data_IF_357607660970
#
_entry.id   IF_357607660970
#
_cell.length_a   1.000
_cell.length_b   1.000
_cell.length_c   1.000
_cell.angle_alpha   90.00
_cell.angle_beta   90.00
_cell.angle_gamma   90.00
#
_symmetry.space_group_name_H-M   'P 1'
#
loop_
_entity.id
_entity.type
_entity.pdbx_description
1 polymer ?
#
# COMPACT_ATOMS: atom_id res chain seq x y z
N UNK A 1 -24.03 14.62 20.94
CA UNK A 1 -23.14 14.06 21.95
C UNK A 1 -22.52 14.41 22.84
N UNK A 2 -22.67 13.64 23.90
CA UNK A 2 -22.30 14.00 25.44
C UNK A 2 -21.14 13.75 25.49
N UNK A 3 -19.91 14.53 26.32
CA UNK A 3 -18.54 14.76 26.02
C UNK A 3 -18.30 13.43 26.91
N UNK A 4 -18.67 12.61 27.23
CA UNK A 4 -18.11 11.32 27.59
C UNK A 4 -18.04 10.43 25.91
N UNK A 5 -18.64 10.61 25.67
CA UNK A 5 -18.22 9.51 24.02
C UNK A 5 -17.94 10.73 23.00
N UNK A 6 -17.56 12.06 22.83
CA UNK A 6 -16.40 12.92 22.75
C UNK A 6 -14.85 12.46 22.59
N UNK A 7 -14.83 12.37 23.93
CA UNK A 7 -13.37 11.86 24.77
C UNK A 7 -13.23 10.36 24.24
N UNK A 8 -13.80 9.50 24.10
CA UNK A 8 -14.20 8.34 23.68
C UNK A 8 -14.01 8.27 21.63
N UNK A 9 -14.90 8.92 21.22
CA UNK A 9 -14.47 9.29 20.19
C UNK A 9 -13.13 9.20 19.49
N UNK A 10 -12.55 10.83 20.27
CA UNK A 10 -11.38 11.54 20.13
C UNK A 10 -9.85 10.19 20.37
N UNK A 11 -10.58 9.64 21.30
CA UNK A 11 -9.66 8.40 21.96
C UNK A 11 -9.14 7.21 21.02
N UNK A 12 -10.38 6.68 20.44
CA UNK A 12 -10.70 6.01 19.66
C UNK A 12 -9.99 6.12 18.19
N UNK A 13 -10.27 7.46 17.67
CA UNK A 13 -9.35 8.07 16.33
C UNK A 13 -7.98 8.27 16.72
N UNK A 14 -7.13 8.01 17.80
CA UNK A 14 -5.88 8.74 18.31
C UNK A 14 -5.34 7.28 18.09
N UNK A 15 -6.25 6.05 19.12
CA UNK A 15 -5.51 5.15 19.22
C UNK A 15 -5.53 4.37 17.98
N UNK A 16 -6.69 4.45 17.20
CA UNK A 16 -6.43 3.18 15.15
C UNK A 16 -5.48 4.14 14.68
N UNK A 17 -5.46 5.58 14.90
CA UNK A 17 -4.64 6.35 13.49
C UNK A 17 -3.17 5.67 14.33
N UNK A 18 -2.67 5.51 15.23
CA UNK A 18 -1.37 5.11 16.03
C UNK A 18 -1.46 3.75 15.83
N UNK A 19 -2.30 3.02 15.71
CA UNK A 19 -1.71 1.39 16.03
C UNK A 19 -2.13 0.86 14.00
N UNK A 20 -3.06 1.53 13.51
CA UNK A 20 -3.48 1.65 12.09
C UNK A 20 -2.18 1.84 11.07
N UNK A 21 -1.59 2.60 11.47
CA UNK A 21 -0.50 3.69 10.97
C UNK A 21 0.72 2.72 11.17
N UNK A 22 0.99 1.71 12.41
CA UNK A 22 1.99 1.00 12.47
C UNK A 22 2.07 -0.04 12.22
N UNK A 23 0.81 -0.08 12.13
CA UNK A 23 0.82 -1.93 11.17
C UNK A 23 0.67 -2.17 9.87
N UNK A 24 -0.08 -1.12 9.13
CA UNK A 24 0.12 -0.99 7.87
C UNK A 24 0.69 -0.07 6.64
N UNK A 25 1.04 0.85 7.40
CA UNK A 25 2.07 1.63 6.98
C UNK A 25 3.46 0.45 6.19
N UNK A 26 3.52 -0.13 7.50
CA UNK A 26 4.82 -0.79 7.20
C UNK A 26 4.63 -1.62 6.24
N UNK A 27 3.88 -2.86 6.31
CA UNK A 27 3.16 -3.62 5.16
C UNK A 27 2.99 -2.57 3.86
N UNK A 28 2.87 -1.45 3.43
CA UNK A 28 2.47 -0.54 2.40
C UNK A 28 4.39 -0.07 2.08
N UNK A 29 5.08 0.39 2.34
CA UNK A 29 6.06 1.30 2.99
C UNK A 29 6.88 0.32 3.18
N UNK A 30 7.27 -0.73 3.53
CA UNK A 30 8.77 -1.48 4.25
C UNK A 30 9.26 -1.56 3.22
N UNK A 31 9.29 -1.89 1.51
CA UNK A 31 10.31 -1.97 0.70
C UNK A 31 10.92 -0.56 0.68
N UNK A 32 10.16 0.34 0.62
CA UNK A 32 10.53 1.68 0.21
C UNK A 32 11.58 1.87 1.34
N UNK A 33 10.84 1.93 2.81
CA UNK A 33 12.03 2.20 3.63
C UNK A 33 12.86 1.21 3.59
N UNK A 34 13.49 0.25 3.57
CA UNK A 34 14.37 -1.09 3.19
C UNK A 34 15.45 -0.60 1.51
N UNK A 35 14.40 -0.25 0.56
CA UNK A 35 15.68 -0.04 -0.36
C UNK A 35 15.96 1.53 -0.43
N UNK A 36 15.83 2.21 0.56
CA UNK A 36 16.36 4.26 0.38
C UNK A 36 16.25 4.10 2.06
N UNK A 37 17.04 3.24 2.78
CA UNK A 37 17.66 3.11 4.09
C UNK A 37 19.15 3.59 4.09
N UNK A 38 19.56 3.94 3.07
CA UNK A 38 20.81 5.06 3.61
C UNK A 38 20.65 6.50 2.95
N UNK A 39 18.99 6.72 2.89
CA UNK A 39 18.25 8.25 2.30
C UNK A 39 18.15 8.95 4.18
N UNK A 40 17.84 9.96 3.48
CA UNK A 40 17.47 11.09 5.00
C UNK A 40 15.92 10.57 5.17
N UNK A 41 15.47 10.40 6.83
CA UNK A 41 14.24 9.48 6.97
C UNK A 41 12.76 11.14 6.33
N UNK A 42 13.61 12.44 6.67
CA UNK A 42 12.94 13.68 6.32
C UNK A 42 12.72 13.60 4.60
N UNK A 43 13.70 13.01 3.81
CA UNK A 43 13.45 13.23 2.42
C UNK A 43 12.17 12.34 1.99
N UNK A 44 11.86 10.74 2.90
CA UNK A 44 10.95 9.89 2.66
C UNK A 44 9.65 10.31 2.95
N UNK A 45 9.89 11.39 4.57
CA UNK A 45 8.81 11.49 4.79
C UNK A 45 7.62 12.70 3.75
N UNK A 46 8.78 13.95 3.60
CA UNK A 46 8.39 14.59 2.77
C UNK A 46 7.41 14.01 1.43
N UNK A 47 8.10 12.97 0.71
CA UNK A 47 7.39 12.48 -0.05
C UNK A 47 6.11 11.45 0.03
N UNK A 48 6.48 10.52 1.09
CA UNK A 48 5.49 9.94 1.58
C UNK A 48 4.16 10.94 1.96
N UNK A 49 4.51 11.84 2.84
CA UNK A 49 3.70 12.98 3.84
C UNK A 49 3.49 13.96 2.49
N UNK A 50 3.59 14.35 1.32
CA UNK A 50 3.49 15.01 0.55
C UNK A 50 2.14 14.61 -0.46
N UNK A 51 2.57 12.98 -0.49
CA UNK A 51 1.33 12.36 -1.23
C UNK A 51 -0.05 12.33 -0.41
N UNK A 52 0.26 11.84 0.53
CA UNK A 52 -0.78 11.92 1.93
C UNK A 52 -1.57 13.16 2.01
N UNK A 53 -1.18 14.64 2.06
CA UNK A 53 -1.76 15.68 2.16
C UNK A 53 -2.38 15.87 0.57
N UNK A 54 -1.91 15.55 -0.41
CA UNK A 54 -2.12 15.84 -1.96
C UNK A 54 -4.22 14.61 -2.01
N UNK A 55 -3.86 13.32 -1.59
CA UNK A 55 -4.90 12.92 -1.54
C UNK A 55 -5.59 13.31 -0.50
N UNK A 56 -5.28 13.77 0.60
CA UNK A 56 -6.56 14.71 1.75
C UNK A 56 -7.02 15.86 1.23
N UNK A 57 -6.15 16.53 0.56
CA UNK A 57 -6.86 17.72 -0.18
C UNK A 57 -7.71 17.72 -1.23
N UNK A 58 -7.48 16.97 -2.21
CA UNK A 58 -8.44 16.23 -2.97
C UNK A 58 -9.84 15.70 -2.53
N UNK A 59 -9.43 15.19 -1.27
CA UNK A 59 -11.13 14.54 -0.86
C UNK A 59 -11.80 15.73 -0.20
N UNK A 60 -10.87 16.91 0.63
CA UNK A 60 -12.03 17.95 0.86
C UNK A 60 -12.38 18.62 -0.05
N UNK A 61 -11.74 18.61 -1.11
CA UNK A 61 -12.36 19.95 -2.21
C UNK A 61 -13.88 19.03 -3.06
N UNK A 62 -13.34 17.22 -3.10
CA UNK A 62 -14.29 17.01 -4.41
C UNK A 62 -14.99 15.85 -3.69
N UNK A 63 -14.65 15.47 -2.26
CA UNK A 63 -15.50 14.07 -1.63
C UNK A 63 -16.02 14.65 0.03
N UNK A 64 -16.15 16.02 -0.05
CA UNK A 64 -16.95 16.63 0.96
C UNK A 64 -16.07 16.36 2.53
N UNK A 65 -14.44 16.24 2.11
CA UNK A 65 -14.27 15.71 3.47
C UNK A 65 -14.27 14.28 3.56
N UNK A 66 -14.74 13.66 2.75
CA UNK A 66 -14.82 11.99 2.56
C UNK A 66 -13.38 11.42 2.05
N UNK A 67 -12.42 11.09 3.17
CA UNK A 67 -11.08 10.67 2.58
C UNK A 67 -10.81 9.02 2.69
N UNK A 68 -12.09 8.02 2.84
CA UNK A 68 -12.42 7.45 2.46
C UNK A 68 -13.06 6.71 1.56
N UNK A 69 -13.08 7.72 0.94
CA UNK A 69 -13.83 7.72 -0.67
C UNK A 69 -15.31 6.52 -0.80
N UNK A 70 -15.92 6.52 -0.06
CA UNK A 70 -17.63 5.87 0.53
C UNK A 70 -17.36 5.12 0.74
N UNK A 71 -16.28 4.74 1.35
CA UNK A 71 -15.96 3.23 2.24
C UNK A 71 -16.94 3.21 3.57
N UNK A 72 -16.86 4.26 4.02
CA UNK A 72 -17.88 4.32 4.73
C UNK A 72 -19.24 4.24 5.03
N UNK A 73 -19.61 4.33 3.89
CA UNK A 73 -20.92 5.06 3.59
C UNK A 73 -21.76 3.56 3.73
N UNK A 74 -21.57 2.15 3.95
CA UNK A 74 -22.14 1.16 4.18
C UNK A 74 -21.94 0.79 5.57
N UNK A 75 -21.53 1.56 6.53
CA UNK A 75 -20.73 1.43 8.17
C UNK A 75 -21.58 2.48 8.76
N UNK A 76 -22.67 1.97 10.01
CA UNK A 76 -23.27 2.95 10.67
C UNK A 76 -22.57 3.69 11.43
N UNK A 77 -23.13 5.41 11.11
CA UNK A 77 -22.27 5.69 12.26
C UNK A 77 -23.02 5.91 13.47
N UNK A 78 -21.87 5.56 14.45
CA UNK A 78 -22.76 5.27 16.21
C UNK A 78 -23.22 6.92 16.14
N UNK A 79 -24.27 7.14 17.02
CA UNK A 79 -24.71 8.46 18.01
C UNK A 79 -24.09 8.62 19.31
N UNK A 80 -23.56 7.41 19.74
CA UNK A 80 -23.02 7.22 21.45
C UNK A 80 -22.25 6.73 21.16
N UNK A 81 -20.77 6.52 21.54
CA UNK A 81 -19.14 6.81 21.47
C UNK A 81 -19.17 5.47 22.86
N UNK A 82 -19.57 4.10 23.26
CA UNK A 82 -19.22 3.59 24.11
C UNK A 82 -17.50 2.93 23.94
N UNK A 83 -17.33 3.10 25.55
CA UNK A 83 -15.49 2.71 25.97
C UNK A 83 -15.02 1.76 24.86
N UNK A 84 -16.12 0.71 25.12
CA UNK A 84 -15.66 -0.94 23.89
C UNK A 84 -15.26 0.02 22.53
N UNK A 85 -15.78 0.35 21.85
CA UNK A 85 -15.04 1.09 20.99
C UNK A 85 -13.41 1.20 21.04
N UNK A 86 -13.17 1.75 21.61
CA UNK A 86 -11.10 1.93 21.95
C UNK A 86 -10.89 0.73 22.26
N UNK A 87 -10.89 -0.63 22.28
CA UNK A 87 -10.69 -1.77 22.67
C UNK A 87 -9.75 -2.07 21.11
N UNK A 88 -10.55 -2.57 19.95
CA UNK A 88 -9.93 -2.67 18.78
C UNK A 88 -8.43 -2.28 18.62
N UNK A 89 -8.28 -0.45 19.04
CA UNK A 89 -7.21 -0.45 18.19
C UNK A 89 -6.23 -0.61 19.60
N UNK A 90 -6.25 -0.57 20.69
CA UNK A 90 -5.97 -1.34 21.92
C UNK A 90 -4.79 -2.48 21.80
N UNK A 91 -5.51 -3.67 21.37
CA UNK A 91 -5.59 -4.93 21.15
C UNK A 91 -4.81 -4.74 20.01
N UNK A 92 -5.20 -4.05 18.90
CA UNK A 92 -3.70 -3.95 17.53
C UNK A 92 -2.39 -3.63 18.10
N UNK A 93 -2.47 -2.38 19.17
CA UNK A 93 -1.24 -1.68 19.87
C UNK A 93 -0.78 -3.32 20.52
N UNK A 94 -1.37 -3.87 21.21
CA UNK A 94 -0.80 -4.83 22.21
C UNK A 94 0.04 -6.18 20.98
N UNK A 95 -1.21 -6.01 19.90
CA UNK A 95 -0.89 -7.40 19.03
C UNK A 95 0.41 -7.48 18.27
N UNK A 96 0.20 -6.35 17.23
CA UNK A 96 1.44 -5.41 16.91
C UNK A 96 2.61 -5.54 17.43
N UNK A 97 2.94 -5.44 18.51
CA UNK A 97 4.13 -5.56 19.15
C UNK A 97 4.82 -6.68 19.13
N UNK A 98 4.19 -8.17 19.27
CA UNK A 98 4.42 -9.58 18.88
C UNK A 98 4.96 -9.97 17.53
N UNK A 99 4.63 -8.73 16.25
CA UNK A 99 4.95 -9.25 15.26
C UNK A 99 4.08 -10.07 14.16
N UNK A 100 2.89 -9.68 14.98
CA UNK A 100 1.88 -10.72 14.27
C UNK A 100 0.89 -9.58 13.66
N UNK A 101 1.18 -10.12 11.77
CA UNK A 101 0.23 -8.93 10.99
C UNK A 101 -1.25 -9.23 11.40
N UNK A 102 -1.77 -8.06 11.76
CA UNK A 102 -3.21 -8.83 11.94
C UNK A 102 -3.99 -7.62 11.01
N UNK A 103 -5.71 -8.10 10.40
CA UNK A 103 -6.46 -7.58 9.95
C UNK A 103 -7.28 -6.11 10.66
N UNK A 104 -6.70 -4.99 10.40
CA UNK A 104 -6.68 -3.94 10.88
C UNK A 104 -8.49 -3.66 10.89
N UNK A 105 -8.51 -3.80 9.46
CA UNK A 105 -9.58 -3.54 8.75
C UNK A 105 -11.04 -4.65 9.61
N UNK A 106 -10.30 -5.82 10.24
CA UNK A 106 -11.48 -6.79 10.67
C UNK A 106 -11.42 -6.59 12.12
N UNK A 107 -10.52 -6.19 12.46
CA UNK A 107 -10.31 -6.06 14.09
C UNK A 107 -11.50 -4.51 14.52
N UNK A 108 -10.89 -3.71 13.48
CA UNK A 108 -11.85 -2.27 13.80
C UNK A 108 -13.00 -2.54 13.03
N UNK A 109 -13.27 -2.29 11.79
CA UNK A 109 -14.43 -2.24 10.96
C UNK A 109 -15.66 -3.18 11.90
N UNK A 110 -15.51 -4.06 11.97
CA UNK A 110 -16.92 -5.16 12.07
C UNK A 110 -17.17 -5.01 13.44
N UNK A 111 -16.59 -4.24 14.73
CA UNK A 111 -17.11 -3.62 15.73
C UNK A 111 -18.35 -1.82 15.85
N UNK A 112 -18.06 -1.68 14.66
CA UNK A 112 -18.95 -0.97 13.66
C UNK A 112 -19.91 -1.61 13.14
N UNK A 113 -20.01 -2.72 12.54
CA UNK A 113 -20.61 -2.96 11.38
C UNK A 113 -20.84 -4.66 11.16
N UNK A 114 -21.20 -5.52 12.43
CA UNK A 114 -21.68 -6.78 12.19
C UNK A 114 -22.05 -7.63 11.12
N UNK A 115 -23.02 -6.67 10.27
CA UNK A 115 -23.75 -7.38 9.14
C UNK A 115 -22.81 -7.07 7.85
N UNK A 116 -21.43 -6.60 7.90
CA UNK A 116 -20.79 -6.78 6.24
C UNK A 116 -19.62 -7.71 6.42
N UNK A 117 -19.50 -8.05 8.07
CA UNK A 117 -18.22 -9.06 7.87
C UNK A 117 -17.79 -10.11 6.83
N UNK A 118 -19.26 -10.84 6.61
CA UNK A 118 -19.22 -11.58 5.87
C UNK A 118 -18.66 -11.57 4.19
N UNK A 119 -19.21 -10.45 3.74
CA UNK A 119 -18.67 -9.95 2.60
C UNK A 119 -17.14 -8.73 3.15
N UNK A 120 -16.70 -8.62 3.69
CA UNK A 120 -15.74 -8.16 3.72
C UNK A 120 -14.63 -9.43 4.35
N UNK A 121 -14.95 -10.33 4.73
CA UNK A 121 -13.99 -11.48 4.73
C UNK A 121 -13.97 -12.24 2.80
N UNK A 122 -15.11 -12.48 2.79
CA UNK A 122 -15.07 -12.83 1.02
C UNK A 122 -14.33 -12.23 0.59
N UNK A 123 -14.43 -10.82 0.25
CA UNK A 123 -13.34 -9.41 -0.44
C UNK A 123 -11.87 -10.07 0.22
N UNK A 124 -11.75 -10.20 1.01
CA UNK A 124 -10.39 -10.22 2.07
C UNK A 124 -9.39 -11.76 1.10
N UNK A 125 -10.44 -12.55 1.61
CA UNK A 125 -9.96 -14.10 0.40
C UNK A 125 -9.79 -13.65 -1.09
N UNK A 126 -10.51 -13.06 -1.68
CA UNK A 126 -10.78 -12.60 -3.16
C UNK A 126 -9.59 -12.03 -3.41
N UNK A 127 -9.04 -10.86 -2.18
CA UNK A 127 -7.97 -10.26 -2.51
C UNK A 127 -6.60 -10.79 -1.99
N UNK A 128 -6.48 -12.09 -1.44
CA UNK A 128 -5.88 -12.93 -1.10
C UNK A 128 -5.03 -14.00 -2.47
N UNK A 129 -6.45 -14.35 -2.94
CA UNK A 129 -6.52 -15.09 -4.10
C UNK A 129 -6.29 -14.68 -5.21
N UNK A 130 -6.24 -13.47 -5.74
CA UNK A 130 -5.64 -12.71 -6.86
C UNK A 130 -4.48 -12.30 -6.74
N UNK A 131 -4.13 -11.81 -5.51
CA UNK A 131 -3.18 -10.99 -5.22
C UNK A 131 -2.19 -12.31 -5.57
N UNK A 132 -1.95 -13.48 -4.92
CA UNK A 132 -1.27 -14.27 -4.99
C UNK A 132 -1.28 -15.32 -6.38
N UNK A 133 -2.30 -15.16 -7.19
CA UNK A 133 -2.26 -15.58 -8.32
C UNK A 133 -1.23 -14.82 -9.70
N UNK A 134 -1.85 -13.62 -9.50
CA UNK A 134 -1.36 -12.52 -10.09
C UNK A 134 0.48 -12.56 -9.78
N UNK A 135 0.46 -12.36 -8.46
CA UNK A 135 2.15 -12.47 -8.05
C UNK A 135 2.96 -14.08 -8.56
N UNK A 136 2.17 -15.02 -8.34
CA UNK A 136 2.61 -16.16 -9.29
C UNK A 136 2.92 -15.94 -10.92
N UNK A 137 1.89 -15.49 -11.39
CA UNK A 137 1.67 -15.32 -12.88
C UNK A 137 3.20 -14.20 -13.30
N UNK A 138 3.06 -12.93 -12.62
CA UNK A 138 4.43 -12.34 -13.25
C UNK A 138 5.71 -12.48 -12.41
N UNK A 139 5.68 -13.43 -11.35
CA UNK A 139 7.17 -13.57 -11.21
C UNK A 139 7.60 -14.98 -12.06
N UNK A 140 6.48 -15.79 -12.55
CA UNK A 140 6.90 -17.00 -13.12
C UNK A 140 7.21 -16.10 -15.09
N UNK A 141 6.91 -15.05 -15.26
CA UNK A 141 7.11 -14.23 -16.52
C UNK A 141 8.66 -13.57 -16.31
N UNK A 142 8.69 -12.76 -15.15
CA UNK A 142 9.40 -11.82 -15.39
C UNK A 142 10.84 -12.37 -14.61
N UNK A 143 11.03 -13.42 -14.05
CA UNK A 143 11.98 -14.23 -13.17
C UNK A 143 13.34 -15.12 -14.23
N UNK A 144 12.75 -15.43 -14.95
CA UNK A 144 13.28 -16.11 -15.87
C UNK A 144 14.33 -15.07 -16.68
N UNK A 145 14.09 -14.12 -16.67
CA UNK A 145 14.66 -13.09 -17.60
C UNK A 145 15.25 -12.07 -16.75
N UNK A 146 14.53 -11.15 -15.86
CA UNK A 146 14.91 -9.76 -14.93
C UNK A 146 15.69 -10.89 -14.03
N UNK A 147 15.70 -11.79 -13.32
CA UNK A 147 16.25 -12.02 -12.29
C UNK A 147 17.46 -13.18 -12.57
N UNK A 148 17.64 -13.62 -13.60
CA UNK A 148 19.11 -14.20 -14.48
C UNK A 148 20.05 -12.96 -14.06
N UNK A 149 19.34 -12.34 -14.94
CA UNK A 149 20.13 -11.11 -14.88
C UNK A 149 20.87 -10.29 -13.67
N UNK A 150 19.82 -9.84 -12.73
CA UNK A 150 19.71 -9.68 -11.54
C UNK A 150 20.83 -10.55 -10.37
N UNK A 151 20.84 -11.85 -10.60
CA UNK A 151 21.77 -12.71 -10.36
C UNK A 151 23.06 -12.36 -10.98
N UNK A 152 23.10 -12.67 -12.20
CA UNK A 152 23.75 -12.44 -13.12
C UNK A 152 25.20 -11.11 -12.50
N UNK A 153 24.26 -10.05 -12.40
CA UNK A 153 24.37 -9.20 -11.86
C UNK A 153 25.51 -8.64 -10.66
N UNK A 154 24.66 -9.55 -9.68
CA UNK A 154 25.12 -9.42 -8.14
C UNK A 154 26.44 -9.78 -7.98
N UNK A 155 26.98 -10.66 -8.92
CA UNK A 155 28.66 -11.26 -8.86
C UNK A 155 29.90 -10.58 -10.37
N UNK A 156 28.95 -10.29 -11.37
CA UNK A 156 29.63 -9.86 -12.68
C UNK A 156 29.21 -8.48 -13.01
N UNK A 157 29.12 -7.27 -12.24
CA UNK A 157 28.39 -6.25 -12.15
C UNK A 157 29.73 -5.09 -11.77
N UNK A 158 30.89 -5.83 -11.98
CA UNK A 158 32.20 -4.75 -11.58
C UNK A 158 32.75 -4.50 -13.07
N UNK A 159 32.65 -4.96 -14.19
CA UNK A 159 33.37 -5.43 -15.48
C UNK A 159 32.68 -4.99 -16.55
N UNK A 160 31.64 -4.61 -16.60
CA UNK A 160 30.51 -4.60 -17.97
C UNK A 160 30.51 -2.34 -17.96
N UNK A 161 31.11 -1.54 -17.20
CA UNK A 161 30.87 -0.33 -17.54
C UNK A 161 32.23 0.50 -18.23
N UNK A 162 31.87 0.21 -19.91
CA UNK A 162 32.91 0.16 -20.42
C UNK A 162 32.08 0.63 -21.98
N UNK A 163 30.90 0.42 -22.09
CA UNK A 163 29.91 0.83 -23.38
C UNK A 163 29.21 1.92 -23.40
N UNK A 164 29.19 3.31 -23.81
CA UNK A 164 27.58 3.86 -24.23
C UNK A 164 26.92 4.50 -23.82
N UNK A 165 26.86 5.56 -22.96
CA UNK A 165 25.91 6.29 -22.17
C UNK A 165 24.07 6.94 -22.82
N UNK A 166 24.58 6.33 -24.20
CA UNK A 166 23.13 6.72 -24.95
C UNK A 166 22.59 6.07 -25.32
N UNK A 167 22.94 4.61 -25.06
CA UNK A 167 21.80 3.53 -25.48
C UNK A 167 20.65 2.58 -24.64
N UNK A 168 22.07 2.69 -23.20
CA UNK A 168 21.26 2.37 -21.73
C UNK A 168 20.06 3.47 -21.55
N UNK A 169 20.23 4.83 -21.59
CA UNK A 169 19.22 5.96 -21.92
C UNK A 169 17.99 5.71 -22.72
N UNK A 170 18.58 5.44 -23.79
CA UNK A 170 16.97 5.51 -24.89
C UNK A 170 16.59 3.95 -24.47
N UNK A 171 16.89 2.61 -23.99
CA UNK A 171 16.28 1.54 -23.24
C UNK A 171 15.83 1.93 -22.37
N UNK A 172 15.98 2.82 -21.60
CA UNK A 172 15.48 2.55 -19.95
C UNK A 172 14.50 3.99 -20.06
N UNK A 173 14.36 5.05 -21.03
CA UNK A 173 12.91 5.08 -21.60
C UNK A 173 12.25 5.30 -22.50
N UNK A 174 12.84 3.88 -23.40
CA UNK A 174 11.85 3.48 -24.06
C UNK A 174 11.33 1.87 -23.08
N UNK A 175 11.89 1.59 -22.26
CA UNK A 175 10.93 0.74 -21.34
C UNK A 175 10.31 1.21 -20.81
N UNK A 176 10.52 2.53 -20.21
CA UNK A 176 9.46 3.21 -19.19
C UNK A 176 8.28 3.68 -20.26
N UNK A 177 8.33 4.04 -21.09
CA UNK A 177 7.26 4.28 -22.04
C UNK A 177 6.36 2.98 -22.72
N UNK A 178 7.49 1.99 -23.01
CA UNK A 178 6.76 0.96 -23.10
C UNK A 178 5.88 0.09 -21.78
N UNK A 179 6.29 0.40 -20.65
CA UNK A 179 5.30 0.15 -19.18
C UNK A 179 4.42 1.07 -19.12
N UNK A 180 4.74 2.78 -19.51
CA UNK A 180 3.41 3.61 -19.43
C UNK A 180 2.64 3.05 -20.61
N UNK A 181 3.27 2.67 -21.52
CA UNK A 181 2.42 2.41 -22.81
C UNK A 181 1.60 1.43 -22.57
N UNK A 182 2.15 -0.11 -22.21
CA UNK A 182 1.49 -1.13 -21.67
C UNK A 182 0.12 -0.58 -20.62
N UNK A 183 0.84 -0.16 -19.55
CA UNK A 183 -0.28 0.42 -18.98
C UNK A 183 -1.52 1.22 -19.24
N UNK A 184 -1.38 1.73 -20.05
CA UNK A 184 -2.27 2.80 -20.67
C UNK A 184 -2.91 1.41 -21.92
N UNK A 185 -1.93 0.89 -22.66
CA UNK A 185 -2.65 -0.05 -23.63
C UNK A 185 -3.64 -1.27 -22.46
N UNK A 186 -3.26 -1.50 -21.76
CA UNK A 186 -4.10 -2.36 -21.12
C UNK A 186 -5.43 -1.40 -20.79
N UNK A 187 -5.26 -0.85 -20.14
CA UNK A 187 -6.38 0.08 -19.85
C UNK A 187 -7.17 0.94 -21.02
N UNK A 188 -6.55 0.51 -22.67
CA UNK A 188 -7.02 1.01 -23.09
C UNK A 188 -7.76 -0.45 -23.94
N UNK A 189 -7.35 -1.68 -23.73
CA UNK A 189 -7.57 -2.96 -24.37
C UNK A 189 -8.48 -3.03 -23.50
N UNK A 190 -8.96 -2.69 -22.11
CA UNK A 190 -10.09 -3.21 -21.18
C UNK A 190 -11.16 -1.78 -21.97
N UNK A 191 -10.57 -0.59 -22.31
CA UNK A 191 -11.33 0.65 -22.69
C UNK A 191 -11.75 0.16 -24.51
N UNK A 192 -12.10 -0.37 -24.91
CA UNK A 192 -12.97 -0.14 -25.88
C UNK A 192 -14.02 0.54 -25.96
N UNK A 193 -13.93 1.84 -26.29
CA UNK A 193 -14.78 3.10 -26.58
C UNK A 193 -16.50 2.69 -26.76
N UNK A 194 -16.99 1.85 -27.80
CA UNK A 194 -17.74 2.03 -28.35
C UNK A 194 -18.45 0.96 -27.72
N UNK A 195 -18.41 0.35 -26.76
CA UNK A 195 -18.52 -1.01 -26.02
C UNK A 195 -19.08 -0.30 -24.50
N UNK A 196 -18.78 0.30 -24.49
CA UNK A 196 -18.74 1.38 -22.86
C UNK A 196 -20.04 2.20 -23.01
N UNK A 197 -20.38 3.15 -23.96
CA UNK A 197 -20.94 3.92 -24.03
C UNK A 197 -22.25 3.25 -24.42
N UNK A 198 -22.18 1.67 -25.19
CA UNK A 198 -23.29 1.28 -25.41
C UNK A 198 -24.49 0.66 -24.27
N UNK A 199 -23.35 -0.20 -23.10
CA UNK A 199 -23.65 -0.67 -22.09
C UNK A 199 -24.25 0.00 -20.57
N UNK A 200 -23.25 1.21 -20.45
CA UNK A 200 -23.33 1.67 -19.37
C UNK A 200 -24.00 3.94 -19.29
N UNK A 201 -24.16 3.96 -20.60
CA UNK A 201 -25.15 5.32 -20.78
C UNK A 201 -24.08 6.63 -20.18
N UNK A 202 -24.17 7.72 -20.84
CA UNK A 202 -23.70 8.95 -20.80
C UNK A 202 -23.30 9.52 -19.49
N UNK A 203 -23.50 9.06 -18.30
CA UNK A 203 -23.04 9.49 -17.24
C UNK A 203 -21.97 8.40 -16.59
N UNK A 204 -21.98 7.67 -16.86
CA UNK A 204 -20.41 6.94 -16.67
C UNK A 204 -19.37 7.42 -17.47
N UNK A 205 -19.56 7.52 -18.44
CA UNK A 205 -18.46 8.50 -19.45
C UNK A 205 -17.94 9.77 -18.74
N UNK A 206 -18.82 10.57 -18.20
CA UNK A 206 -18.40 12.08 -17.60
C UNK A 206 -17.17 11.14 -16.39
N UNK A 207 -18.03 10.39 -15.95
CA UNK A 207 -17.01 9.68 -14.58
C UNK A 207 -15.79 9.12 -14.92
N UNK A 208 -15.77 8.90 -16.12
CA UNK A 208 -14.46 8.11 -16.75
C UNK A 208 -13.27 9.68 -17.00
N UNK A 209 -13.71 10.23 -18.19
CA UNK A 209 -13.29 11.61 -18.46
C UNK A 209 -12.87 12.26 -17.18
N UNK A 210 -13.35 12.44 -15.93
CA UNK A 210 -12.73 12.90 -14.89
C UNK A 210 -11.70 12.08 -14.27
N UNK A 211 -11.76 10.29 -14.46
CA UNK A 211 -10.69 9.66 -13.94
C UNK A 211 -9.20 9.69 -14.93
N UNK A 212 -9.40 10.09 -16.01
CA UNK A 212 -8.08 10.39 -17.03
C UNK A 212 -7.57 11.79 -16.42
N UNK A 213 -8.31 12.69 -16.61
CA UNK A 213 -7.78 14.04 -16.12
C UNK A 213 -7.22 14.05 -14.26
N UNK A 214 -7.31 13.20 -13.54
CA UNK A 214 -7.05 13.20 -12.61
C UNK A 214 -5.66 12.59 -12.33
N UNK A 215 -5.44 11.42 -13.25
CA UNK A 215 -3.82 10.95 -13.64
C UNK A 215 -3.17 11.69 -14.07
N UNK A 216 -3.59 12.35 -15.30
CA UNK A 216 -3.16 13.69 -15.57
C UNK A 216 -2.52 14.70 -14.85
N UNK A 217 -3.51 15.13 -13.96
CA UNK A 217 -2.75 15.79 -12.51
C UNK A 217 -2.01 15.70 -12.04
N UNK A 218 -2.33 14.26 -11.28
CA UNK A 218 -1.18 13.32 -10.56
C UNK A 218 0.18 13.50 -11.40
N UNK A 219 0.52 13.10 -12.52
CA UNK A 219 1.64 13.32 -13.61
C UNK A 219 2.02 14.86 -13.48
N UNK A 220 0.98 15.97 -13.13
CA UNK A 220 1.76 17.25 -13.42
C UNK A 220 2.17 17.33 -12.01
N UNK A 221 1.72 16.86 -11.53
CA UNK A 221 2.40 16.53 -9.59
C UNK A 221 3.92 16.20 -9.41
N UNK A 222 3.40 14.87 -10.38
CA UNK A 222 5.13 13.79 -10.18
C UNK A 222 6.11 14.29 -10.89
N UNK A 223 6.38 15.30 -12.38
CA UNK A 223 6.95 15.32 -13.08
C UNK A 223 7.79 16.67 -12.55
N UNK A 224 7.19 17.85 -11.51
CA UNK A 224 8.11 18.26 -11.19
C UNK A 224 8.62 17.93 -9.78
N UNK A 225 8.36 17.22 -8.99
CA UNK A 225 8.62 16.61 -8.03
C UNK A 225 9.79 15.15 -8.53
N UNK A 226 10.17 14.79 -9.95
CA UNK A 226 10.99 14.56 -10.90
C UNK A 226 11.75 15.48 -10.78
N UNK A 227 11.72 16.81 -11.53
CA UNK A 227 12.83 17.47 -11.55
C UNK A 227 13.41 17.73 -10.54
N UNK A 228 12.92 18.13 -9.23
CA UNK A 228 13.51 18.44 -7.87
C UNK A 228 14.52 17.51 -7.39
N UNK A 229 13.92 16.28 -7.06
CA UNK A 229 14.66 15.09 -6.66
C UNK A 229 15.76 14.82 -7.65
N UNK A 230 15.87 14.83 -9.04
CA UNK A 230 17.00 14.47 -9.78
C UNK A 230 18.18 15.39 -9.70
N UNK A 231 17.38 16.81 -9.26
CA UNK A 231 18.41 17.99 -9.05
C UNK A 231 19.12 17.88 -7.44
N UNK A 232 18.30 17.57 -6.91
CA UNK A 232 18.95 17.22 -5.52
C UNK A 232 19.86 15.97 -5.82
N UNK A 233 19.98 14.83 -6.65
CA UNK A 233 20.84 13.43 -6.70
C UNK A 233 21.63 13.66 -7.24
N UNK A 234 21.87 15.39 -8.43
CA UNK A 234 23.44 15.15 -8.75
C UNK A 234 24.39 16.38 -7.73
N UNK A 235 23.80 17.08 -6.75
CA UNK A 235 24.40 17.32 -5.63
C UNK A 235 25.43 16.61 -4.63
N UNK A 236 24.43 15.32 -4.31
CA UNK A 236 24.81 15.13 -3.38
C UNK A 236 26.08 13.78 -4.10
N UNK A 237 26.73 13.97 -4.95
CA UNK A 237 27.19 12.93 -6.00
C UNK A 237 28.65 12.70 -6.62
N UNK A 238 29.32 13.54 -5.88
CA UNK A 238 30.85 13.88 -6.49
C UNK A 238 31.50 13.17 -6.17
N UNK A 239 31.28 12.75 -5.09
CA UNK A 239 32.84 11.55 -4.01
C UNK A 239 32.16 9.78 -3.87
N UNK A 240 31.71 9.36 -3.79
CA UNK A 240 31.46 7.88 -3.56
C UNK A 240 30.35 6.84 -4.62
N UNK A 241 31.57 5.67 -5.47
CA UNK A 241 31.22 5.91 -6.65
C UNK A 241 31.25 3.94 -6.75
N UNK A 242 30.43 3.45 -5.54
CA UNK A 242 30.30 2.14 -5.17
C UNK A 242 28.51 2.16 -5.08
N UNK A 243 27.92 1.46 -5.69
CA UNK A 243 26.44 1.02 -5.83
C UNK A 243 25.59 2.29 -6.48
N UNK A 244 25.65 2.04 -7.68
CA UNK A 244 24.98 3.17 -8.70
C UNK A 244 23.63 2.04 -9.40
N UNK A 245 22.92 1.89 -8.24
CA UNK A 245 21.40 1.24 -9.15
C UNK A 245 21.14 2.87 -10.48
N UNK A 246 20.88 2.18 -11.38
CA UNK A 246 20.57 3.42 -12.48
C UNK A 246 19.57 4.83 -11.81
N UNK A 247 20.13 5.69 -12.01
CA UNK A 247 18.87 7.05 -11.71
C UNK A 247 17.24 6.40 -11.90
N UNK A 248 16.99 5.62 -12.59
CA UNK A 248 15.76 5.38 -13.31
C UNK A 248 15.13 4.14 -12.47
N UNK A 249 15.57 3.02 -12.17
CA UNK A 249 15.23 2.41 -11.13
C UNK A 249 14.86 2.95 -9.72
N UNK A 250 15.72 3.82 -9.74
CA UNK A 250 15.36 5.05 -7.99
C UNK A 250 13.74 5.42 -8.84
N UNK A 251 13.79 6.08 -9.38
CA UNK A 251 12.10 6.81 -9.87
C UNK A 251 11.46 5.80 -9.98
N UNK A 252 11.37 4.72 -10.65
CA UNK A 252 10.49 3.79 -10.83
C UNK A 252 10.07 3.20 -9.81
N UNK A 253 10.75 3.03 -8.92
CA UNK A 253 10.57 2.60 -7.63
C UNK A 253 10.31 3.79 -6.58
N UNK A 254 10.37 4.90 -6.63
CA UNK A 254 9.64 5.76 -6.16
C UNK A 254 8.18 6.22 -6.56
N UNK A 255 8.08 6.02 -7.73
CA UNK A 255 6.50 6.27 -8.54
C UNK A 255 5.57 5.18 -8.40
N UNK A 256 6.31 3.86 -8.02
CA UNK A 256 5.51 2.55 -8.01
C UNK A 256 4.93 2.59 -6.47
N UNK A 257 6.15 3.07 -5.43
CA UNK A 257 5.67 3.26 -3.98
C UNK A 257 4.57 4.48 -3.59
N UNK A 258 4.82 5.51 -4.51
CA UNK A 258 3.67 6.71 -4.56
C UNK A 258 2.43 6.35 -5.20
N UNK A 259 2.13 5.49 -6.03
CA UNK A 259 1.13 4.80 -6.43
C UNK A 259 0.01 3.79 -5.62
N UNK A 260 0.81 2.63 -4.79
CA UNK A 260 0.71 2.33 -3.95
C UNK A 260 0.14 2.83 -2.81
N UNK A 261 0.81 3.45 -2.11
CA UNK A 261 0.88 4.60 -1.61
C UNK A 261 -0.90 5.51 -1.06
N UNK A 262 -1.16 5.70 -2.74
CA UNK A 262 -2.23 6.47 -2.76
C UNK A 262 -3.45 5.40 -2.54
N UNK A 263 -2.98 4.30 -3.44
CA UNK A 263 -4.00 3.46 -2.89
C UNK A 263 -4.62 2.97 -1.72
N UNK A 264 -3.38 2.62 -0.87
CA UNK A 264 -3.52 2.43 0.33
C UNK A 264 -4.13 3.61 1.12
N UNK A 265 -4.30 4.57 1.40
CA UNK A 265 -4.68 5.76 1.53
C UNK A 265 -6.37 5.60 1.43
N UNK A 266 -7.03 5.47 0.15
CA UNK A 266 -7.85 5.45 -0.26
C UNK A 266 -8.79 4.59 0.37
N UNK A 267 -7.86 3.32 0.39
CA UNK A 267 -8.72 1.96 1.11
C UNK A 267 -8.79 1.90 2.65
N UNK A 268 -7.43 2.23 3.34
CA UNK A 268 -7.31 1.86 4.77
C UNK A 268 -8.16 2.95 5.98
N UNK A 269 -8.05 4.35 4.96
CA UNK A 269 -8.57 5.54 6.24
C UNK A 269 -9.67 5.84 6.54
N UNK A 270 -10.27 4.40 5.81
CA UNK A 270 -11.79 3.34 6.29
C UNK A 270 -11.56 3.47 7.62
N UNK A 271 -10.73 2.66 8.34
CA UNK A 271 -10.37 1.95 9.50
C UNK A 271 -10.23 3.19 10.34
N UNK A 272 -9.15 4.12 10.28
CA UNK A 272 -8.89 5.39 11.23
C UNK A 272 -10.14 6.45 11.29
N UNK A 273 -10.98 6.95 9.88
CA UNK A 273 -11.88 8.01 10.16
C UNK A 273 -13.10 7.45 10.56
N UNK A 274 -13.63 6.08 10.65
CA UNK A 274 -14.61 5.10 11.43
C UNK A 274 -15.37 5.84 12.74
N UNK A 275 -14.08 6.24 13.00
CA UNK A 275 -14.51 7.33 14.70
C UNK A 275 -14.93 8.87 14.35
N UNK A 276 -14.99 9.38 13.19
CA UNK A 276 -14.93 10.82 12.94
C UNK A 276 -16.05 10.96 11.91
N UNK A 277 -16.82 12.02 12.18
CA UNK A 277 -18.01 12.39 11.84
C UNK A 277 -17.26 12.62 10.20
N UNK A 278 -18.44 12.34 8.70
CA UNK A 278 -17.85 12.06 7.52
C UNK A 278 -18.94 13.07 6.72
N UNK A 279 -18.82 13.10 5.71
CA UNK A 279 -19.90 13.82 4.99
C UNK A 279 -20.02 15.50 4.89
N UNK A 280 -18.87 16.13 5.31
CA UNK A 280 -18.71 17.43 5.55
C UNK A 280 -18.90 17.55 7.04
N UNK A 281 -19.50 17.41 7.65
CA UNK A 281 -20.02 17.49 9.40
C UNK A 281 -18.85 17.57 10.29
N UNK A 282 -17.53 17.16 9.42
CA UNK A 282 -16.27 17.06 10.29
C UNK A 282 -16.10 19.03 9.98
N UNK A 283 -15.74 19.71 10.86
CA UNK A 283 -15.08 20.93 11.10
C UNK A 283 -14.02 21.23 10.24
N UNK A 284 -13.71 21.59 9.20
CA UNK A 284 -12.41 22.23 8.98
C UNK A 284 -11.30 21.97 9.37
N UNK A 285 -11.16 22.55 10.62
CA UNK A 285 -10.17 22.32 11.61
C UNK A 285 -9.51 21.62 12.39
N UNK A 286 -11.16 20.41 12.78
CA UNK A 286 -10.65 18.91 12.83
C UNK A 286 -10.31 17.93 12.22
N UNK A 287 -10.73 18.11 10.74
CA UNK A 287 -10.05 17.63 9.44
C UNK A 287 -8.50 17.78 9.70
N UNK A 288 -8.35 18.89 9.39
CA UNK A 288 -6.71 19.62 9.29
C UNK A 288 -6.01 18.57 10.29
N UNK A 289 -6.34 18.78 11.49
CA UNK A 289 -6.08 18.21 12.97
C UNK A 289 -5.85 16.84 12.76
N UNK A 290 -6.68 16.09 12.05
CA UNK A 290 -6.30 14.73 11.72
C UNK A 290 -5.83 14.43 10.94
N UNK A 291 -5.58 15.38 9.73
CA UNK A 291 -4.09 14.66 8.97
C UNK A 291 -2.96 15.29 9.32
N UNK A 292 -2.61 16.18 10.25
CA UNK A 292 -1.42 16.93 11.12
C UNK A 292 -1.03 15.64 11.65
N UNK A 293 -2.35 15.20 12.58
CA UNK A 293 -1.69 13.89 13.61
C UNK A 293 -1.14 12.70 12.88
N UNK A 294 -1.74 11.97 11.81
CA UNK A 294 -1.59 10.91 10.52
C UNK A 294 -0.03 11.47 10.16
N UNK A 295 0.03 12.32 9.56
CA UNK A 295 1.37 13.05 8.80
C UNK A 295 2.23 13.04 10.09
N UNK A 296 2.11 13.52 10.93
CA UNK A 296 3.41 13.52 12.08
C UNK A 296 3.28 11.83 12.49
N UNK A 297 2.72 10.92 12.41
CA UNK A 297 2.69 9.86 13.09
C UNK A 297 3.65 8.88 12.06
N UNK A 298 3.40 9.01 10.84
CA UNK A 298 4.06 8.92 9.72
C UNK A 298 5.45 9.22 9.68
N UNK A 299 5.75 10.62 9.71
CA UNK A 299 7.51 11.11 10.19
C UNK A 299 7.76 10.19 11.39
N UNK A 300 7.00 10.07 12.37
CA UNK A 300 7.28 9.22 13.37
C UNK A 300 7.87 7.52 13.11
N UNK A 301 7.25 7.14 12.21
CA UNK A 301 7.32 6.00 11.58
C UNK A 301 8.58 6.07 10.64
N UNK A 302 9.08 6.84 10.01
CA UNK A 302 9.86 7.05 8.78
C UNK A 302 11.01 7.03 9.60
N UNK A 303 11.13 8.24 11.02
CA UNK A 303 12.68 8.55 11.58
C UNK A 303 12.89 6.85 12.67
N UNK A 304 12.12 6.41 12.94
CA UNK A 304 12.50 5.23 13.34
C UNK A 304 12.82 4.22 12.46
N UNK A 305 12.89 4.68 11.25
CA UNK A 305 12.87 3.27 10.19
C UNK A 305 11.76 1.93 10.27
N UNK A 306 10.43 1.89 10.90
CA UNK A 306 9.98 1.15 10.77
C UNK A 306 10.05 0.41 12.43
N UNK A 307 10.72 0.60 12.85
CA UNK A 307 10.76 -0.35 14.26
C UNK A 307 10.72 -2.05 14.23
N UNK A 308 10.33 -2.44 15.24
CA UNK A 308 10.20 -3.97 15.33
C UNK A 308 9.63 -4.44 13.51
N UNK A 309 8.44 -4.20 13.73
CA UNK A 309 7.87 -4.32 12.62
C UNK A 309 8.43 -4.76 11.16
N UNK A 310 9.54 -3.64 10.95
CA UNK A 310 10.38 -3.55 9.75
C UNK A 310 10.95 -4.68 9.52
N UNK A 311 11.43 -5.79 10.56
CA UNK A 311 11.78 -7.02 10.41
C UNK A 311 10.57 -7.94 9.48
N UNK A 312 9.74 -7.76 9.64
CA UNK A 312 8.92 -9.00 8.99
C UNK A 312 9.05 -8.54 7.70
N UNK A 313 9.18 -7.37 7.08
CA UNK A 313 9.84 -7.23 5.46
C UNK A 313 10.51 -7.77 5.25
N UNK A 314 11.50 -6.96 6.46
CA UNK A 314 12.93 -7.24 5.66
C UNK A 314 13.54 -8.44 6.02
N UNK A 315 13.29 -9.74 6.33
CA UNK A 315 13.65 -10.81 6.69
C UNK A 315 12.76 -11.46 5.07
N UNK A 316 11.87 -10.64 4.14
CA UNK A 316 12.06 -11.76 2.94
C UNK A 316 12.60 -11.42 1.81
N UNK A 317 12.88 -12.64 1.34
CA UNK A 317 13.76 -12.22 -0.02
C UNK A 317 14.01 -11.16 -1.02
N UNK A 318 15.47 -10.36 -0.90
CA UNK A 318 15.34 -9.08 -1.79
C UNK A 318 14.48 -7.97 -2.05
N UNK A 319 13.94 -7.90 -0.64
CA UNK A 319 13.10 -6.18 -0.35
C UNK A 319 14.11 -5.26 -0.22
N UNK A 320 15.88 -5.23 0.01
CA UNK A 320 16.56 -4.17 -0.03
C UNK A 320 17.06 -3.56 -1.64
N UNK A 321 16.85 -4.69 -2.46
CA UNK A 321 16.88 -4.07 -3.67
C UNK A 321 15.73 -3.53 -4.75
N UNK A 322 16.10 -1.87 -5.01
CA UNK A 322 15.32 -1.27 -5.87
C UNK A 322 14.48 -1.71 -6.66
N UNK A 323 14.83 -2.54 -7.72
CA UNK A 323 14.53 -3.37 -8.23
C UNK A 323 13.33 -4.12 -8.18
N UNK A 324 13.66 -5.17 -7.34
CA UNK A 324 12.72 -6.02 -6.94
C UNK A 324 11.44 -5.51 -6.22
N UNK A 325 11.94 -3.72 -5.34
CA UNK A 325 10.92 -3.12 -4.64
C UNK A 325 10.06 -2.32 -5.78
N UNK A 326 10.36 -2.11 -6.19
CA UNK A 326 9.68 -1.79 -7.40
C UNK A 326 8.72 -2.53 -8.18
N UNK A 327 8.92 -4.19 -8.81
CA UNK A 327 7.77 -4.59 -8.95
C UNK A 327 7.21 -5.13 -7.77
N UNK A 328 7.44 -5.10 -6.53
CA UNK A 328 6.65 -5.50 -5.15
C UNK A 328 5.29 -4.55 -5.25
N UNK A 329 6.01 -2.66 -5.27
CA UNK A 329 5.16 -1.98 -4.59
C UNK A 329 4.22 -1.98 -6.05
N UNK A 330 4.67 -1.79 -7.38
CA UNK A 330 3.61 -1.70 -8.46
C UNK A 330 2.55 -2.74 -8.43
N UNK A 331 3.10 -4.33 -8.70
CA UNK A 331 1.86 -5.16 -8.46
C UNK A 331 0.72 -5.33 -7.36
N UNK A 332 1.52 -4.82 -6.09
CA UNK A 332 0.62 -4.64 -4.86
C UNK A 332 -0.29 -3.40 -5.27
N UNK A 333 -0.22 -2.59 -5.53
CA UNK A 333 -0.92 -1.34 -6.12
C UNK A 333 -1.90 -1.67 -7.07
N UNK A 334 -1.31 -2.11 -8.31
CA UNK A 334 -2.87 -2.72 -9.29
C UNK A 334 -3.07 -3.61 -8.44
N UNK A 335 -3.41 -4.40 -8.16
CA UNK A 335 -4.25 -5.50 -7.25
C UNK A 335 -5.18 -4.53 -6.15
N UNK A 336 -4.42 -3.59 -5.31
CA UNK A 336 -5.09 -2.71 -4.43
C UNK A 336 -6.07 -1.82 -5.38
N UNK A 337 -5.28 -1.32 -6.52
CA UNK A 337 -6.26 -0.52 -6.69
C UNK A 337 -7.70 -1.22 -8.19
N UNK A 338 -7.48 -2.40 -8.55
CA UNK A 338 -8.29 -3.11 -9.29
C UNK A 338 -9.32 -3.33 -8.04
N UNK A 339 -9.25 -3.88 -6.64
CA UNK A 339 -10.25 -3.95 -5.85
C UNK A 339 -10.89 -2.88 -5.39
N UNK A 340 -9.79 -1.99 -5.22
CA UNK A 340 -10.71 -0.54 -4.99
C UNK A 340 -11.93 -0.23 -6.03
N UNK A 341 -12.03 -0.16 -7.38
CA UNK A 341 -12.85 0.25 -8.21
C UNK A 341 -14.13 -0.47 -7.99
N UNK A 342 -13.54 -2.13 -8.05
CA UNK A 342 -14.76 -3.24 -8.34
C UNK A 342 -15.67 -2.85 -7.02
N UNK A 343 -14.51 -2.44 -5.95
CA UNK A 343 -16.00 -2.41 -4.48
C UNK A 343 -15.69 -1.42 -3.83
N UNK A 344 -16.51 -0.75 -3.18
CA UNK A 344 -16.70 0.21 -1.67
C UNK A 344 -16.72 -0.26 -0.55
N UNK A 345 -16.22 -1.47 -0.71
CA UNK A 345 -17.12 -2.35 0.66
C UNK A 345 -14.65 -2.80 0.96
N UNK A 346 -14.75 -1.49 2.62
CA UNK A 346 -12.95 -2.08 3.03
C UNK A 346 -13.20 -3.56 3.05
N UNK A 347 -11.83 -4.10 2.12
CA UNK A 347 -10.88 -5.29 2.33
C UNK A 347 -10.35 -5.13 3.34
N UNK A 348 -9.31 -6.72 3.21
CA UNK A 348 -8.33 -6.56 4.58
C UNK A 348 -6.59 -6.57 3.38
N UNK A 349 -6.18 -5.06 3.28
CA UNK A 349 -4.99 -5.00 2.91
C UNK A 349 -4.06 -5.84 3.03
N UNK A 350 -3.47 -6.08 4.06
CA UNK A 350 -3.36 -7.41 5.02
C UNK A 350 -3.06 -8.88 4.24
N UNK A 351 -4.33 -8.93 4.11
CA UNK A 351 -4.50 -10.19 3.02
C UNK A 351 -4.03 -10.72 1.71
N UNK A 352 -4.22 -9.16 0.91
CA UNK A 352 -3.56 -9.23 -0.09
C UNK A 352 -1.79 -9.19 0.17
N UNK A 353 -1.47 -8.51 0.47
CA UNK A 353 0.19 -8.20 0.99
C UNK A 353 0.53 -9.60 0.89
N UNK A 354 -0.26 -10.17 2.08
CA UNK A 354 0.42 -11.95 2.39
C UNK A 354 0.10 -12.73 1.29
N UNK A 355 -0.49 -12.73 0.50
CA UNK A 355 -1.40 -13.05 -0.73
C UNK A 355 0.01 -13.05 -1.77
N UNK A 356 0.45 -11.84 -2.07
CA UNK A 356 1.34 -11.25 -3.07
C UNK A 356 2.82 -11.92 -2.66
N UNK A 357 3.00 -11.85 -1.10
CA UNK A 357 4.45 -12.36 -0.89
C UNK A 357 4.44 -14.07 -1.11
N UNK A 358 3.51 -14.56 -0.73
CA UNK A 358 3.46 -15.93 -1.10
C UNK A 358 3.72 -16.35 -2.38
N UNK A 359 2.81 -15.56 -3.20
CA UNK A 359 2.59 -16.06 -4.88
C UNK A 359 4.21 -15.98 -4.94
N UNK A 360 4.29 -15.19 -4.92
CA UNK A 360 6.07 -14.41 -5.15
C UNK A 360 7.07 -16.04 -4.53
N UNK A 361 7.10 -15.71 -3.50
CA UNK A 361 8.23 -16.68 -2.45
C UNK A 361 8.23 -17.98 -3.65
N UNK A 362 6.71 -18.74 -3.66
CA UNK A 362 6.98 -19.94 -4.50
C UNK A 362 7.42 -19.70 -5.95
N UNK A 363 6.97 -18.82 -6.73
CA UNK A 363 7.38 -18.20 -7.68
C UNK A 363 8.91 -18.28 -8.00
N UNK A 364 9.58 -17.46 -7.15
CA UNK A 364 10.94 -17.70 -7.01
C UNK A 364 11.70 -18.81 -6.54
N UNK A 365 11.38 -20.20 -6.10
CA UNK A 365 11.92 -20.52 -5.17
C UNK A 365 11.57 -22.14 -6.36
N UNK A 366 10.34 -22.03 -7.20
CA UNK A 366 10.18 -22.94 -8.59
C UNK A 366 11.15 -22.69 -9.50
N UNK A 367 11.73 -21.37 -9.51
CA UNK A 367 12.73 -20.87 -10.55
C UNK A 367 14.19 -20.81 -10.47
N UNK A 368 14.61 -20.93 -9.23
CA UNK A 368 15.89 -20.66 -8.63
C UNK A 368 16.47 -22.07 -8.11
N UNK A 369 15.71 -23.48 -8.23
CA UNK A 369 15.98 -24.77 -7.85
C UNK A 369 17.00 -25.20 -8.54
N UNK A 370 18.08 -25.12 -7.87
CA UNK A 370 19.29 -25.36 -7.63
C UNK A 370 20.36 -24.51 -6.79
N UNK A 371 20.66 -24.17 -5.16
CA UNK A 371 21.71 -24.06 -4.31
C UNK A 371 21.49 -23.33 -3.51
N UNK A 372 20.24 -21.87 -3.56
CA UNK A 372 20.70 -20.85 -3.15
C UNK A 372 19.48 -20.04 -2.29
N UNK A 373 18.36 -20.58 -2.66
CA UNK A 373 17.14 -20.65 -2.55
C UNK A 373 16.18 -20.86 -1.12
N UNK A 374 16.80 -21.93 -0.69
CA UNK A 374 16.48 -23.12 0.34
C UNK A 374 15.39 -24.45 -0.41
N UNK A 375 15.14 -24.90 0.41
CA UNK A 375 14.21 -26.34 -0.23
C UNK A 375 12.81 -25.95 -0.53
N UNK A 376 12.20 -26.36 -1.30
CA UNK A 376 10.63 -25.70 -1.51
C UNK A 376 9.77 -26.54 -0.48
N UNK A 377 9.81 -27.28 0.43
CA UNK A 377 9.48 -27.61 1.51
C UNK A 377 9.59 -26.20 2.53
N UNK A 378 10.99 -25.70 2.89
CA UNK A 378 10.96 -24.65 3.52
C UNK A 378 10.24 -23.42 3.16
N UNK A 379 9.96 -23.14 1.78
CA UNK A 379 9.16 -22.26 1.52
C UNK A 379 7.76 -21.95 1.60
N UNK A 380 7.33 -23.19 1.32
CA UNK A 380 5.43 -23.67 1.95
C UNK A 380 4.95 -23.27 3.34
N UNK A 381 6.55 -23.89 4.42
CA UNK A 381 6.38 -23.77 5.47
C UNK A 381 6.14 -22.10 5.68
N UNK A 382 7.09 -21.61 5.63
CA UNK A 382 6.98 -19.92 5.66
C UNK A 382 6.04 -19.53 5.21
N UNK A 383 5.15 -19.83 4.07
CA UNK A 383 4.21 -19.16 3.34
C UNK A 383 2.89 -19.63 4.71
N UNK A 384 2.61 -21.00 4.90
CA UNK A 384 1.88 -21.45 5.59
C UNK A 384 1.57 -21.36 6.93
N UNK A 385 2.40 -20.55 7.17
CA UNK A 385 3.09 -19.94 8.95
C UNK A 385 2.62 -18.64 8.57
N UNK A 386 3.30 -18.22 7.64
CA UNK A 386 2.43 -16.61 8.07
C UNK A 386 0.59 -16.51 7.11
N UNK A 387 0.22 -17.81 6.68
CA UNK A 387 -1.43 -18.15 6.70
C UNK A 387 -1.87 -18.18 7.67
N UNK A 388 -1.07 -18.72 8.64
CA UNK A 388 -1.53 -19.34 10.02
C UNK A 388 -1.75 -18.03 10.94
N UNK A 389 -0.64 -17.00 11.06
CA UNK A 389 -0.63 -15.86 11.69
C UNK A 389 -1.77 -14.79 11.59
N UNK A 390 -2.40 -15.01 9.90
CA UNK A 390 -3.14 -13.73 9.76
C UNK A 390 -4.76 -14.51 9.99
N UNK A 391 -4.77 -15.86 9.53
CA UNK A 391 -5.83 -16.34 9.98
C UNK A 391 -5.98 -16.03 11.38
N UNK A 392 -5.34 -16.60 13.01
CA UNK A 392 -4.95 -16.31 13.92
C UNK A 392 -5.23 -14.75 14.57
N UNK A 393 -5.12 -14.04 13.56
CA UNK A 393 -5.69 -12.94 13.63
C UNK A 393 -6.99 -12.12 13.41
N UNK A 394 -7.52 -12.92 11.93
CA UNK A 394 -8.75 -13.34 11.72
C UNK A 394 -9.61 -13.57 12.68
N UNK A 395 -9.48 -14.30 13.39
CA UNK A 395 -10.15 -15.72 14.69
C UNK A 395 -10.31 -14.78 15.90
N UNK A 396 -8.97 -14.15 16.31
CA UNK A 396 -9.09 -13.02 17.29
C UNK A 396 -10.21 -11.86 17.17
N UNK A 397 -9.95 -11.36 15.54
CA UNK A 397 -11.14 -10.11 15.45
C UNK A 397 -12.09 -10.50 15.46
N UNK A 398 -12.57 -11.85 15.21
CA UNK A 398 -14.29 -12.50 14.95
C UNK A 398 -14.41 -12.49 16.39
N UNK A 399 -13.51 -13.18 17.21
CA UNK A 399 -13.87 -13.43 18.92
C UNK A 399 -14.17 -12.07 19.77
N UNK A 400 -13.53 -11.24 19.16
CA UNK A 400 -13.30 -9.58 19.81
C UNK A 400 -15.02 -9.19 19.54
N UNK A 401 -14.98 -9.76 18.52
CA UNK A 401 -16.78 -8.76 17.75
C UNK A 401 -17.51 -9.95 18.60
N UNK A 402 -17.47 -11.09 18.58
CA UNK A 402 -18.56 -11.70 19.71
C UNK A 402 -18.12 -11.46 20.89
N UNK A 403 -17.46 -11.12 21.54
CA UNK A 403 -17.66 -10.65 23.30
C UNK A 403 -18.21 -9.44 23.22
N UNK A 404 -17.78 -8.57 22.29
CA UNK A 404 -18.55 -6.94 22.12
C UNK A 404 -19.79 -7.29 22.31
N UNK A 405 -20.24 -8.20 21.08
CA UNK A 405 -21.73 -8.24 21.18
C UNK A 405 -22.82 -8.74 22.44
N UNK A 406 -21.93 -9.04 23.55
CA UNK A 406 -22.32 -8.98 24.96
C UNK A 406 -22.45 -7.99 25.68
N UNK A 407 -21.74 -7.00 25.27
CA UNK A 407 -21.26 -5.93 25.78
C UNK A 407 -22.32 -4.88 25.61
N UNK A 408 -23.04 -5.28 24.58
CA UNK A 408 -24.07 -4.22 23.84
C UNK A 408 -25.44 -4.63 23.90
#
# INVERSE_FOLDING_TARGET
MDITSQIIMILGFSLASYSVVGNDVIQTLGTFISSNSKRKWHLLWLYIGGIFLAVATYAWFQLQGDIAYGRLDKIPFPKNYHWWLALPPVILVVITRFGIPVSTTFLILSVFSSKNIRSMVEKSLLGYLTAFVVAIVLYMFISKRLEKYFISTSHKYQEFTKTSSNAVFLRAFFNFLIAIGLGIVIVNLIGHYQLIEGIFGKEAYKTYRLFVFKNVLAALVVVPVYFFLYRQGLIANSKDSEEYTSNSWMIAQWISTGFLWSQWIIQDMANIFVYLPRHGALSALGYWLAIALLVGLLGLILYQRGGGIQKIVTTKTNTFDIRSATIIDFTYGIVLFIFKEYSKIPMSTTWVFVGLLAGREIALTYQLARGEAGSFRSVIMVVLKDLGKIFLGLVVSLLLVWLISYLK
#
